data_IF_987760444968
#
_entry.id   IF_987760444968
#
_cell.length_a   1.000
_cell.length_b   1.000
_cell.length_c   1.000
_cell.angle_alpha   90.00
_cell.angle_beta   90.00
_cell.angle_gamma   90.00
#
_symmetry.space_group_name_H-M   'P 1'
#
loop_
_entity.id
_entity.type
_entity.pdbx_description
1 polymer ?
#
# COMPACT_ATOMS: atom_id res chain seq x y z
N UNK A 1 -7.57 -3.19 -3.12
CA UNK A 1 -6.88 -3.27 -4.24
C UNK A 1 -5.21 -3.40 -4.22
N UNK A 2 -4.63 -4.09 -5.55
CA UNK A 2 -3.45 -3.61 -5.70
C UNK A 2 -3.09 -3.28 -6.89
N UNK A 3 -1.89 -2.20 -7.11
CA UNK A 3 -1.49 -2.06 -8.53
C UNK A 3 -0.10 -2.37 -8.90
N UNK A 4 0.75 -2.57 -9.81
CA UNK A 4 1.97 -3.43 -10.09
C UNK A 4 1.95 -4.57 -10.47
N UNK A 5 3.24 -5.09 -10.89
CA UNK A 5 4.48 -4.85 -9.76
C UNK A 5 5.38 -3.48 -10.68
N UNK A 6 5.43 -2.51 -9.97
CA UNK A 6 6.86 -2.03 -10.41
C UNK A 6 8.00 -2.17 -9.79
N UNK A 7 8.95 -1.94 -10.56
CA UNK A 7 10.07 -1.79 -10.70
C UNK A 7 11.01 -0.64 -10.24
N UNK A 8 11.10 -0.36 -9.34
CA UNK A 8 11.84 0.57 -8.81
C UNK A 8 13.19 0.84 -8.27
N UNK A 9 13.68 1.53 -8.05
CA UNK A 9 15.30 2.24 -7.43
C UNK A 9 15.25 2.33 -6.64
N UNK A 10 16.25 2.03 -5.56
CA UNK A 10 16.16 3.07 -4.60
C UNK A 10 17.17 4.09 -4.17
N UNK A 11 16.52 5.13 -3.24
CA UNK A 11 17.22 5.66 -3.79
C UNK A 11 18.49 5.92 -3.39
N UNK A 12 19.09 7.20 -4.39
CA UNK A 12 21.45 6.88 -4.34
C UNK A 12 21.52 5.82 -4.42
N UNK A 13 20.99 4.60 -5.13
CA UNK A 13 21.59 3.20 -5.55
C UNK A 13 21.89 3.49 -6.94
N UNK A 14 23.36 3.54 -7.04
CA UNK A 14 24.20 3.71 -8.31
C UNK A 14 24.04 2.55 -9.18
N UNK A 15 24.86 1.18 -8.85
CA UNK A 15 24.35 0.34 -9.45
C UNK A 15 23.51 -0.79 -8.43
N UNK A 16 22.83 -2.16 -9.09
CA UNK A 16 21.89 -2.83 -8.28
C UNK A 16 20.83 -3.45 -9.08
N UNK A 17 20.30 -4.20 -7.98
CA UNK A 17 18.83 -4.95 -8.66
C UNK A 17 17.80 -4.01 -8.45
N UNK A 18 16.89 -4.11 -9.63
CA UNK A 18 15.60 -3.17 -9.43
C UNK A 18 14.76 -4.42 -8.20
N UNK A 19 13.64 -3.68 -7.45
CA UNK A 19 13.16 -3.96 -6.11
C UNK A 19 11.62 -4.08 -7.40
N UNK A 20 11.04 -5.00 -6.94
CA UNK A 20 9.40 -5.34 -7.64
C UNK A 20 8.81 -4.42 -6.07
N UNK A 21 7.54 -3.60 -6.60
CA UNK A 21 7.10 -2.96 -5.32
C UNK A 21 5.57 -3.23 -6.12
N UNK A 22 4.47 -2.86 -5.11
CA UNK A 22 2.86 -2.82 -5.21
C UNK A 22 2.59 -2.04 -4.63
N UNK A 23 1.62 -1.55 -5.19
CA UNK A 23 0.73 -0.49 -4.26
C UNK A 23 -0.97 -0.51 -4.00
N UNK A 24 -0.83 -0.77 -2.47
CA UNK A 24 -1.68 -0.64 -1.86
C UNK A 24 -2.89 0.55 -1.92
N UNK A 25 -4.29 -0.02 -2.40
CA UNK A 25 -5.18 1.22 -3.07
C UNK A 25 -6.13 0.88 -2.02
N UNK A 26 -6.40 1.87 -1.26
CA UNK A 26 -7.43 1.72 -0.09
C UNK A 26 -8.58 2.94 -0.78
N UNK A 27 -9.57 3.01 -0.10
CA UNK A 27 -10.91 3.80 -0.38
C UNK A 27 -11.64 3.83 0.57
N UNK A 28 -11.87 5.37 0.83
CA UNK A 28 -12.52 6.10 2.00
C UNK A 28 -13.92 6.30 1.88
N UNK A 29 -14.92 5.12 1.82
CA UNK A 29 -16.36 5.41 1.49
C UNK A 29 -16.96 6.54 2.11
N UNK A 30 -16.64 7.26 3.29
CA UNK A 30 -16.89 8.25 3.88
C UNK A 30 -16.76 9.39 3.18
N UNK A 31 -15.63 9.69 2.82
CA UNK A 31 -14.72 10.93 2.53
C UNK A 31 -14.51 11.01 0.81
N UNK A 32 -14.51 9.62 -0.21
CA UNK A 32 -14.65 9.39 -1.34
C UNK A 32 -13.12 9.47 -1.64
N UNK A 33 -11.92 10.02 -0.49
CA UNK A 33 -10.89 9.48 -0.95
C UNK A 33 -10.04 8.49 -1.04
N UNK A 34 -9.26 8.64 -2.23
CA UNK A 34 -8.45 7.22 -2.40
C UNK A 34 -6.68 7.80 -1.52
N UNK A 35 -6.36 6.37 -0.95
CA UNK A 35 -5.23 6.49 -0.43
C UNK A 35 -4.23 5.67 -1.54
N UNK A 36 -3.39 5.67 -1.78
CA UNK A 36 -2.36 4.76 -1.96
C UNK A 36 -1.08 4.38 -1.27
N UNK A 37 -0.83 3.57 -0.64
CA UNK A 37 0.82 3.09 0.25
C UNK A 37 1.60 2.21 -0.32
N UNK A 38 2.84 2.24 -0.47
CA UNK A 38 3.78 1.48 -0.90
C UNK A 38 3.54 0.10 -0.06
N UNK A 39 3.66 -0.80 -0.56
CA UNK A 39 3.98 -2.43 -0.13
C UNK A 39 5.24 -3.24 -1.17
N UNK A 40 5.78 -3.88 -0.16
CA UNK A 40 7.24 -4.91 -1.00
C UNK A 40 6.94 -5.95 -1.37
N UNK A 41 5.18 -6.44 -0.82
CA UNK A 41 5.13 -8.12 -1.09
C UNK A 41 3.75 -8.16 -1.08
N UNK A 42 3.24 -9.45 -1.91
CA UNK A 42 1.59 -9.74 -1.45
C UNK A 42 1.87 -10.27 -0.22
N UNK A 43 2.59 -10.54 0.57
CA UNK A 43 2.34 -10.71 2.18
C UNK A 43 1.18 -10.37 3.04
N UNK A 44 -0.05 -10.87 3.35
CA UNK A 44 -1.11 -10.95 4.32
C UNK A 44 -0.25 -9.63 5.51
N UNK A 45 1.20 -10.09 6.13
CA UNK A 45 1.59 -8.98 6.55
C UNK A 45 2.22 -7.71 6.43
N UNK A 46 2.55 -8.01 4.97
CA UNK A 46 2.79 -6.39 4.01
C UNK A 46 1.28 -5.97 4.12
N UNK A 47 -0.05 -6.65 4.05
CA UNK A 47 -1.01 -5.53 4.16
C UNK A 47 -1.72 -5.35 5.18
N UNK A 48 -1.51 -5.98 6.14
CA UNK A 48 -1.98 -5.60 8.30
C UNK A 48 -0.78 -4.66 7.93
N UNK A 49 0.54 -4.27 7.50
CA UNK A 49 1.08 -3.01 8.00
C UNK A 49 0.31 -2.36 7.31
N UNK A 50 0.43 -2.06 6.36
CA UNK A 50 -0.41 -0.81 5.32
C UNK A 50 -2.10 -0.64 5.89
N UNK A 51 -2.32 -1.51 6.23
CA UNK A 51 -3.73 -0.91 6.65
C UNK A 51 -3.78 -0.53 8.04
N UNK A 52 -2.82 -0.78 9.05
CA UNK A 52 -2.51 -0.13 10.21
C UNK A 52 -1.97 1.48 9.88
N UNK A 53 -1.18 1.47 9.14
CA UNK A 53 -0.64 2.71 8.63
C UNK A 53 -1.71 3.51 7.83
N UNK A 54 -2.57 2.89 7.45
CA UNK A 54 -4.33 3.66 6.85
C UNK A 54 -5.03 4.10 7.85
N UNK A 55 -4.98 3.54 8.47
CA UNK A 55 -6.05 3.97 10.00
C UNK A 55 -5.40 4.99 10.83
N UNK A 56 -3.80 4.70 11.00
CA UNK A 56 -3.55 5.63 11.94
C UNK A 56 -3.51 7.05 11.60
N UNK A 57 -3.48 7.29 9.89
CA UNK A 57 -3.75 8.63 9.23
C UNK A 57 -4.97 9.21 9.26
N UNK A 58 -6.29 7.96 8.73
CA UNK A 58 -7.75 8.67 8.79
C UNK A 58 -8.75 7.97 9.73
N UNK A 59 -8.22 7.51 11.16
CA UNK A 59 -8.70 6.62 11.91
C UNK A 59 -9.32 5.59 11.36
N UNK A 60 -9.69 4.29 12.57
CA UNK A 60 -10.19 3.21 12.44
C UNK A 60 -11.75 2.99 11.64
N UNK A 61 -11.83 1.81 10.72
CA UNK A 61 -13.15 2.02 10.13
C UNK A 61 -13.70 0.91 11.08
N UNK A 62 -15.41 1.49 11.13
CA UNK A 62 -16.07 0.13 11.67
C UNK A 62 -16.15 -1.02 10.19
N UNK A 63 -16.69 -0.89 9.43
CA UNK A 63 -16.56 -1.89 8.34
C UNK A 63 -15.27 -1.60 7.55
N UNK A 64 -15.31 -2.84 6.82
CA UNK A 64 -14.04 -2.75 5.43
C UNK A 64 -14.50 -3.63 4.30
N UNK A 65 -14.73 -3.44 3.33
CA UNK A 65 -14.99 -3.70 2.13
C UNK A 65 -13.88 -4.64 1.40
N UNK A 66 -13.47 -5.79 0.94
CA UNK A 66 -12.57 -6.05 0.21
C UNK A 66 -13.51 -7.20 -0.93
N UNK A 67 -12.79 -7.45 -2.15
CA UNK A 67 -12.99 -8.81 -3.06
C UNK A 67 -12.00 -9.85 -1.89
#
# INVERSE_FOLDING_TARGET
DYCGPFLIKYKNQRKGNLHNVYVAIFICLVTKAIHLDIVFDLSAQAFITCLKRFFSRRGKSSCIFSD
#
